data_IF_173303696893
#
_entry.id   IF_173303696893
#
_cell.length_a   1.000
_cell.length_b   1.000
_cell.length_c   1.000
_cell.angle_alpha   90.00
_cell.angle_beta   90.00
_cell.angle_gamma   90.00
#
_symmetry.space_group_name_H-M   'P 1'
#
loop_
_entity.id
_entity.type
_entity.pdbx_description
1 polymer ?
#
# COMPACT_ATOMS: atom_id res chain seq x y z
N UNK A 1 38.14 13.96 -18.10
CA UNK A 1 36.63 14.76 -17.75
C UNK A 1 36.36 14.65 -16.50
N UNK A 2 36.19 14.98 -16.13
CA UNK A 2 35.02 15.06 -15.05
C UNK A 2 33.95 14.25 -14.99
N UNK A 3 33.47 13.46 -14.08
CA UNK A 3 32.15 12.89 -14.72
C UNK A 3 30.87 14.08 -14.38
N UNK A 4 30.31 14.18 -15.03
CA UNK A 4 29.14 14.82 -14.91
C UNK A 4 28.28 14.74 -13.81
N UNK A 5 28.43 15.62 -13.20
CA UNK A 5 27.30 15.90 -11.85
C UNK A 5 25.71 14.89 -12.24
N UNK A 6 25.80 13.75 -11.65
CA UNK A 6 23.96 13.42 -11.27
C UNK A 6 23.24 14.69 -11.32
N UNK A 7 22.31 14.16 -12.05
CA UNK A 7 20.81 15.23 -11.80
C UNK A 7 19.93 15.13 -10.59
N UNK A 8 19.58 16.16 -10.60
CA UNK A 8 18.02 15.99 -8.83
C UNK A 8 17.33 14.50 -8.88
N UNK A 9 17.07 14.52 -10.04
CA UNK A 9 16.06 13.43 -10.63
C UNK A 9 17.11 12.10 -10.83
N UNK A 10 17.84 11.82 -11.39
CA UNK A 10 18.85 10.67 -11.53
C UNK A 10 18.89 10.12 -10.08
N UNK A 11 19.07 10.67 -9.18
CA UNK A 11 19.17 10.85 -7.72
C UNK A 11 18.02 10.06 -6.89
N UNK A 12 17.43 10.66 -7.13
CA UNK A 12 15.81 10.50 -6.63
C UNK A 12 15.56 8.85 -7.21
N UNK A 13 15.77 8.75 -8.49
CA UNK A 13 14.85 7.51 -9.06
C UNK A 13 16.26 6.27 -8.36
N UNK A 14 17.53 6.77 -8.33
CA UNK A 14 18.62 5.82 -7.52
C UNK A 14 18.43 5.75 -6.06
N UNK A 15 17.88 6.85 -5.50
CA UNK A 15 17.75 6.82 -4.29
C UNK A 15 16.08 5.58 -3.36
N UNK A 16 15.05 5.77 -4.84
CA UNK A 16 14.02 5.14 -4.41
C UNK A 16 13.89 4.34 -5.73
N UNK A 17 14.75 3.26 -5.85
CA UNK A 17 14.67 1.82 -6.73
C UNK A 17 14.62 1.28 -6.17
N UNK A 18 14.86 0.81 -4.72
CA UNK A 18 14.73 0.13 -3.36
C UNK A 18 12.90 0.11 -3.22
N UNK A 19 12.16 0.77 -3.64
CA UNK A 19 11.14 0.95 -2.75
C UNK A 19 10.56 1.83 -1.46
N UNK A 20 9.77 3.13 -1.32
CA UNK A 20 9.93 3.69 -0.32
C UNK A 20 8.62 2.69 0.29
N UNK A 21 8.68 2.68 2.00
CA UNK A 21 7.99 2.45 2.36
C UNK A 21 7.19 3.71 3.67
N UNK A 22 5.46 3.61 3.38
CA UNK A 22 4.93 3.96 4.85
C UNK A 22 4.65 3.13 5.83
N UNK A 23 4.92 4.06 6.85
CA UNK A 23 4.40 3.24 7.82
C UNK A 23 3.20 3.88 8.81
N UNK A 24 2.24 4.68 7.66
CA UNK A 24 0.88 5.05 8.46
C UNK A 24 0.05 5.72 7.94
N UNK A 25 -0.41 4.90 7.04
CA UNK A 25 -2.25 5.46 6.10
C UNK A 25 -3.12 4.97 6.43
N UNK A 26 -3.72 5.87 6.22
CA UNK A 26 -5.55 5.88 6.45
C UNK A 26 -6.52 5.12 5.49
N UNK A 27 -6.02 4.51 4.50
CA UNK A 27 -6.48 3.33 3.79
C UNK A 27 -7.80 2.81 4.30
N UNK A 28 -8.08 1.79 5.27
CA UNK A 28 -8.29 0.81 5.89
C UNK A 28 -9.72 1.38 5.96
N UNK A 29 -9.80 2.72 6.79
CA UNK A 29 -11.16 3.76 6.72
C UNK A 29 -12.03 4.21 5.61
N UNK A 30 -11.15 4.58 4.23
CA UNK A 30 -11.42 5.44 2.93
C UNK A 30 -12.31 3.92 2.15
N UNK A 31 -11.49 2.77 2.65
CA UNK A 31 -12.13 1.42 1.51
C UNK A 31 -13.35 1.05 2.35
N UNK A 32 -13.66 0.87 3.70
CA UNK A 32 -14.28 0.92 4.58
C UNK A 32 -15.80 1.85 4.63
N UNK A 33 -15.36 3.00 3.87
CA UNK A 33 -16.65 4.14 3.41
C UNK A 33 -16.81 4.34 1.91
N UNK A 34 -16.06 3.59 0.94
CA UNK A 34 -15.91 3.31 -0.56
C UNK A 34 -16.78 1.41 -0.71
N UNK A 35 -17.57 1.08 0.78
CA UNK A 35 -17.38 -0.38 0.44
C UNK A 35 -18.34 -1.34 -0.84
N UNK A 36 -18.90 -0.14 -0.82
CA UNK A 36 -20.34 -0.41 -1.73
C UNK A 36 -19.18 -0.34 -3.86
N UNK A 37 -18.24 0.22 -3.67
CA UNK A 37 -17.65 -0.22 -5.04
C UNK A 37 -16.81 -1.36 -4.75
N UNK A 38 -16.01 -1.97 -5.79
CA UNK A 38 -15.57 -3.05 -6.16
C UNK A 38 -14.18 -2.51 -6.74
N UNK A 39 -12.79 -3.07 -6.28
CA UNK A 39 -11.40 -3.26 -6.41
C UNK A 39 -11.09 -1.76 -6.15
N UNK A 40 -11.40 -0.78 -5.32
CA UNK A 40 -11.33 0.58 -4.99
C UNK A 40 -9.86 0.37 -4.37
N UNK A 41 -9.09 -0.41 -4.33
CA UNK A 41 -7.50 -0.23 -3.37
C UNK A 41 -6.71 -0.49 -5.01
N UNK A 42 -7.28 -1.43 -6.06
CA UNK A 42 -6.73 -1.83 -7.34
C UNK A 42 -6.90 -0.60 -8.29
N UNK A 43 -7.89 0.27 -8.20
CA UNK A 43 -8.23 0.98 -9.35
C UNK A 43 -7.74 2.18 -8.84
N UNK A 44 -7.62 3.05 -7.46
CA UNK A 44 -7.58 4.50 -6.97
C UNK A 44 -6.11 4.31 -6.45
N UNK A 45 -5.48 3.09 -6.40
CA UNK A 45 -4.40 3.40 -5.37
C UNK A 45 -3.64 2.51 -5.97
N UNK A 46 -3.26 1.27 -6.45
CA UNK A 46 -1.94 0.96 -7.13
C UNK A 46 -1.47 1.92 -8.20
N UNK A 47 -2.26 2.39 -9.18
CA UNK A 47 -1.67 3.26 -9.97
C UNK A 47 -0.37 4.30 -9.17
N UNK A 48 -0.91 4.84 -8.38
CA UNK A 48 -0.06 5.91 -7.62
C UNK A 48 0.58 5.42 -6.37
N UNK A 49 0.57 4.32 -5.93
CA UNK A 49 1.71 3.80 -5.41
C UNK A 49 2.76 2.99 -6.20
N UNK A 50 2.03 2.89 -7.58
CA UNK A 50 4.03 2.25 -8.39
C UNK A 50 4.10 3.76 -9.23
N UNK A 51 3.75 4.40 -9.38
CA UNK A 51 4.00 5.98 -9.59
C UNK A 51 5.13 6.39 -8.55
N UNK A 52 4.64 6.69 -7.38
CA UNK A 52 5.86 6.35 -6.10
C UNK A 52 6.57 5.73 -6.05
N UNK A 53 7.09 4.65 -6.42
CA UNK A 53 7.86 4.05 -5.84
C UNK A 53 7.40 2.82 -4.85
N UNK A 54 6.42 3.11 -3.82
CA UNK A 54 5.37 2.60 -2.91
C UNK A 54 5.48 1.41 -3.10
N UNK A 55 6.49 0.56 -1.98
CA UNK A 55 6.57 -1.19 -2.09
C UNK A 55 5.90 -1.90 -0.71
N UNK A 56 6.02 -0.82 -0.08
CA UNK A 56 4.91 -1.22 1.26
C UNK A 56 4.66 -0.23 2.10
N UNK A 57 3.29 -0.34 2.71
CA UNK A 57 2.32 0.32 3.44
C UNK A 57 2.03 -0.44 4.42
N UNK A 58 2.03 0.12 5.81
CA UNK A 58 1.46 0.21 6.83
C UNK A 58 0.51 1.05 6.69
N UNK A 59 -0.88 0.21 7.14
CA UNK A 59 -2.13 0.65 7.15
C UNK A 59 -2.78 0.99 8.48
N UNK A 60 -3.35 1.87 8.59
CA UNK A 60 -3.86 2.43 9.76
C UNK A 60 -5.14 2.04 10.17
N UNK A 61 -5.80 1.66 11.40
CA UNK A 61 -6.92 1.52 11.83
C UNK A 61 -7.31 2.45 12.35
N UNK A 62 -8.25 3.67 12.21
CA UNK A 62 -8.61 4.84 12.46
C UNK A 62 -10.36 4.27 12.70
N UNK A 63 -10.64 4.79 13.92
CA UNK A 63 -11.77 5.29 14.21
C UNK A 63 -12.66 6.98 14.67
N UNK A 64 -13.42 7.22 13.75
CA UNK A 64 -14.08 8.40 14.01
C UNK A 64 -14.79 8.69 15.30
N UNK A 65 -14.64 9.34 15.91
CA UNK A 65 -15.67 10.51 16.92
C UNK A 65 -16.80 9.44 16.67
N UNK A 66 -17.53 9.68 15.97
CA UNK A 66 -18.87 9.42 15.31
C UNK A 66 -19.53 7.56 15.71
N UNK A 67 -18.14 6.70 15.74
CA UNK A 67 -18.39 6.02 15.70
C UNK A 67 -17.86 4.94 17.51
N UNK A 68 -17.79 5.84 17.94
CA UNK A 68 -17.48 5.60 19.73
C UNK A 68 -18.68 5.97 21.00
N UNK A 69 -18.93 5.31 21.72
CA UNK A 69 -18.60 3.84 21.35
C UNK A 69 -18.78 2.71 21.11
N UNK A 70 -20.12 3.46 21.05
CA UNK A 70 -20.82 1.98 20.53
C UNK A 70 -20.38 0.69 19.04
N UNK A 71 -20.17 1.41 18.19
CA UNK A 71 -19.49 0.90 16.80
C UNK A 71 -18.02 1.05 16.53
N UNK A 72 -17.34 1.38 17.30
CA UNK A 72 -15.71 0.88 17.22
C UNK A 72 -15.46 -0.06 16.55
N UNK A 73 -15.86 -0.85 17.93
CA UNK A 73 -15.31 -2.63 16.88
C UNK A 73 -15.72 -2.91 16.00
N UNK A 74 -17.29 -2.66 15.36
CA UNK A 74 -17.65 -2.96 14.51
C UNK A 74 -17.09 -2.50 13.09
N UNK A 75 -16.68 -1.21 13.06
CA UNK A 75 -16.21 -0.63 12.30
C UNK A 75 -14.72 -1.04 12.30
N UNK A 76 -13.75 -1.23 13.31
CA UNK A 76 -12.65 -1.78 13.09
C UNK A 76 -12.35 -3.01 12.59
N UNK A 77 -13.46 -3.95 12.92
CA UNK A 77 -12.99 -5.12 12.14
C UNK A 77 -14.07 -5.08 10.77
N UNK A 78 -14.76 -4.17 10.22
CA UNK A 78 -15.38 -3.78 9.41
C UNK A 78 -14.29 -3.16 8.22
N UNK A 79 -13.51 -2.36 8.34
CA UNK A 79 -12.01 -1.66 8.14
C UNK A 79 -11.06 -3.11 7.76
N UNK A 80 -10.49 -4.08 8.99
CA UNK A 80 -9.94 -5.26 8.47
C UNK A 80 -10.17 -6.30 7.28
N UNK A 81 -11.97 -6.52 7.42
CA UNK A 81 -12.57 -7.40 6.47
C UNK A 81 -12.81 -6.45 5.20
N UNK A 82 -12.46 -5.52 5.04
CA UNK A 82 -12.77 -4.78 3.58
C UNK A 82 -11.05 -4.91 2.62
N UNK A 83 -10.32 -4.95 3.46
CA UNK A 83 -9.10 -5.02 3.35
C UNK A 83 -8.49 -6.72 2.82
N UNK A 84 -9.05 -7.37 2.95
CA UNK A 84 -9.06 -8.92 2.70
C UNK A 84 -9.59 -8.80 1.42
N UNK A 85 -10.97 -8.32 1.45
CA UNK A 85 -11.54 -8.30 0.49
C UNK A 85 -10.71 -7.62 -1.09
N UNK A 86 -10.55 -6.60 -0.48
CA UNK A 86 -9.73 -5.91 -1.96
C UNK A 86 -8.44 -6.64 -2.13
N UNK A 87 -7.94 -7.20 -1.47
CA UNK A 87 -6.30 -7.78 -1.28
C UNK A 87 -6.73 -9.55 -2.51
N UNK A 88 -7.89 -10.22 -2.13
CA UNK A 88 -8.74 -11.15 -2.51
C UNK A 88 -8.61 -10.98 -4.33
N UNK A 89 -9.00 -9.79 -4.71
CA UNK A 89 -9.43 -9.79 -6.20
C UNK A 89 -8.51 -9.18 -6.58
N UNK A 90 -7.16 -8.84 -6.09
CA UNK A 90 -6.02 -8.39 -6.67
C UNK A 90 -4.52 -9.05 -6.56
N UNK A 91 -3.91 -9.98 -7.16
CA UNK A 91 -2.66 -10.60 -6.74
C UNK A 91 -1.71 -9.39 -7.32
N UNK A 92 -1.70 -8.05 -6.69
CA UNK A 92 -0.65 -7.19 -6.82
C UNK A 92 -0.55 -6.73 -5.55
N UNK A 93 -1.29 -6.94 -4.57
CA UNK A 93 -1.07 -6.80 -3.09
C UNK A 93 -1.00 -8.21 -2.18
N UNK A 94 -0.42 -8.09 -0.92
CA UNK A 94 -0.46 -9.26 -0.22
C UNK A 94 -0.45 -8.31 1.27
N UNK A 95 -1.48 -9.07 2.31
CA UNK A 95 -1.02 -8.60 3.47
C UNK A 95 -0.26 -9.25 4.03
N UNK A 96 0.79 -8.49 4.69
CA UNK A 96 2.24 -9.39 5.61
C UNK A 96 1.90 -8.82 7.19
N UNK A 97 2.32 -9.64 7.90
CA UNK A 97 2.28 -9.50 9.40
C UNK A 97 3.67 -9.92 9.95
N UNK A 98 5.06 -9.87 9.16
CA UNK A 98 5.87 -9.78 10.11
C UNK A 98 6.91 -9.52 8.95
N UNK A 99 8.09 -9.37 9.15
CA UNK A 99 9.33 -9.01 8.08
C UNK A 99 9.45 -9.96 7.15
N UNK A 100 9.42 -11.22 7.80
CA UNK A 100 9.68 -11.84 6.86
C UNK A 100 9.17 -12.22 5.53
N UNK A 101 7.78 -11.98 5.89
CA UNK A 101 6.46 -11.45 4.75
C UNK A 101 6.11 -10.72 3.90
N UNK A 102 6.53 -9.49 4.54
CA UNK A 102 7.02 -8.56 3.68
C UNK A 102 8.47 -8.69 2.89
N UNK A 103 9.29 -9.21 3.05
CA UNK A 103 10.46 -9.48 2.29
C UNK A 103 10.19 -10.37 1.13
N UNK A 104 9.64 -11.54 1.31
CA UNK A 104 8.81 -12.39 0.59
C UNK A 104 8.27 -12.05 -0.08
N UNK A 105 7.10 -11.12 -0.04
CA UNK A 105 6.28 -10.48 -0.66
C UNK A 105 7.41 -9.56 -2.19
N UNK A 106 7.56 -9.02 -1.55
CA UNK A 106 8.95 -7.92 -2.57
C UNK A 106 9.73 -8.43 -3.34
N UNK A 107 10.25 -10.05 -2.90
CA UNK A 107 10.78 -10.55 -3.83
C UNK A 107 10.34 -11.25 -4.59
N UNK A 108 8.85 -12.00 -4.63
CA UNK A 108 7.91 -12.44 -5.48
C UNK A 108 7.32 -11.55 -6.72
N UNK A 109 6.86 -10.20 -6.55
CA UNK A 109 6.42 -8.70 -6.84
C UNK A 109 7.05 -8.53 -7.81
N UNK A 110 8.71 -8.49 -7.73
CA UNK A 110 10.10 -8.09 -8.23
C UNK A 110 10.31 -9.21 -9.24
N UNK A 111 9.37 -10.13 -9.41
CA UNK A 111 9.84 -11.06 -10.43
C UNK A 111 8.75 -11.42 -11.51
N UNK A 112 8.04 -10.55 -10.98
CA UNK A 112 6.43 -10.20 -11.63
C UNK A 112 6.50 -8.72 -12.85
N UNK A 113 7.50 -7.98 -12.30
CA UNK A 113 7.53 -6.41 -13.23
C UNK A 113 8.35 -6.84 -14.57
N UNK A 114 7.80 -6.51 -15.45
CA UNK A 114 8.36 -6.63 -16.96
C UNK A 114 10.44 -6.28 -16.70
N UNK A 115 11.09 -7.04 -17.03
CA UNK A 115 12.18 -6.34 -17.18
C UNK A 115 12.06 -5.70 -18.62
N UNK A 116 12.25 -4.55 -18.26
CA UNK A 116 13.26 -3.62 -19.27
C UNK A 116 14.68 -3.99 -19.59
#
# INVERSE_FOLDING_TARGET
>A
MSPASESTEERITRLHRQGMVDLHFDLPMFLYDNRDRKNVLASDFLPELEAGDIGTVAVTIYIEDQYVPDKALEVALGQVARMYVEVEHCDRFAICRSYAEIKRAREQGTDRRPKD
#
